data_IF_734500219915
#
_entry.id   IF_734500219915
#
_cell.length_a   1.000
_cell.length_b   1.000
_cell.length_c   1.000
_cell.angle_alpha   90.00
_cell.angle_beta   90.00
_cell.angle_gamma   90.00
#
_symmetry.space_group_name_H-M   'P 1'
#
loop_
_entity.id
_entity.type
_entity.pdbx_description
1 polymer ?
#
# COMPACT_ATOMS: atom_id res chain seq x y z
N UNK A 1 0.43 -9.74 -12.61
CA UNK A 1 -0.04 -9.42 -11.23
C UNK A 1 0.68 -7.90 -10.57
N UNK A 2 1.63 -8.42 -10.18
CA UNK A 2 3.21 -7.69 -9.91
C UNK A 2 2.97 -6.11 -10.74
N UNK A 3 3.63 -6.42 -12.44
CA UNK A 3 3.87 -5.53 -12.94
C UNK A 3 2.30 -4.68 -13.37
N UNK A 4 1.47 -5.38 -13.49
CA UNK A 4 -0.22 -4.20 -13.00
C UNK A 4 -0.21 -3.50 -11.64
N UNK A 5 0.33 -3.89 -10.75
CA UNK A 5 0.10 -3.17 -9.15
C UNK A 5 0.95 -1.97 -9.47
N UNK A 6 2.29 -2.53 -10.26
CA UNK A 6 3.71 -1.17 -10.49
C UNK A 6 2.90 -0.33 -11.15
N UNK A 7 2.54 -0.37 -12.70
CA UNK A 7 1.97 0.48 -13.24
C UNK A 7 0.73 1.65 -12.31
N UNK A 8 -0.41 0.78 -11.85
CA UNK A 8 -1.25 1.32 -11.74
C UNK A 8 -0.88 2.49 -10.13
N UNK A 9 0.01 2.00 -9.37
CA UNK A 9 1.04 3.10 -8.55
C UNK A 9 1.70 4.37 -9.29
N UNK A 10 2.52 3.86 -10.23
CA UNK A 10 2.86 4.70 -11.39
C UNK A 10 1.83 6.03 -11.55
N UNK A 11 0.91 5.20 -12.42
CA UNK A 11 -0.38 6.33 -12.79
C UNK A 11 -1.21 6.94 -11.49
N UNK A 12 -1.12 6.65 -10.60
CA UNK A 12 -1.61 7.20 -9.38
C UNK A 12 -0.92 8.45 -9.01
N UNK A 13 0.55 8.18 -9.00
CA UNK A 13 1.42 9.14 -8.79
C UNK A 13 1.93 10.01 -9.78
N UNK A 14 1.39 10.00 -11.11
CA UNK A 14 1.74 10.91 -12.09
C UNK A 14 0.72 11.73 -12.68
N UNK A 15 -0.70 10.98 -11.87
CA UNK A 15 -2.01 11.75 -12.80
C UNK A 15 -2.59 12.29 -11.37
N UNK A 16 -2.50 11.45 -10.61
CA UNK A 16 -3.33 12.40 -8.99
C UNK A 16 -3.00 13.23 -8.38
N UNK A 17 -3.86 14.09 -8.66
CA UNK A 17 -3.76 15.75 -8.05
C UNK A 17 -3.84 15.87 -6.37
N UNK A 18 -4.37 15.38 -5.74
CA UNK A 18 -4.85 14.92 -4.43
C UNK A 18 -4.59 13.63 -3.72
N UNK A 19 -3.58 12.97 -3.34
CA UNK A 19 -3.15 11.72 -3.29
C UNK A 19 -3.00 11.35 -1.37
N UNK A 20 -3.54 10.53 -1.13
CA UNK A 20 -2.71 10.10 0.70
C UNK A 20 -2.05 8.71 0.02
N UNK A 21 -0.97 8.60 0.39
CA UNK A 21 -0.10 6.85 0.53
C UNK A 21 -0.65 6.35 2.03
N UNK A 22 -1.33 5.47 2.25
CA UNK A 22 -1.25 4.66 3.39
C UNK A 22 -0.76 2.83 2.93
N UNK A 23 0.00 2.35 3.76
CA UNK A 23 0.63 1.37 3.88
C UNK A 23 0.11 0.17 4.79
N UNK A 24 0.13 -0.83 3.95
CA UNK A 24 -1.06 -2.04 4.73
C UNK A 24 -0.24 -1.98 6.01
N UNK A 25 1.13 -2.30 6.37
CA UNK A 25 1.63 -2.58 7.49
C UNK A 25 1.29 -1.74 8.56
N UNK A 26 1.38 -0.24 8.13
CA UNK A 26 0.56 0.87 9.29
C UNK A 26 -0.32 0.80 9.34
N UNK A 27 -1.34 0.43 8.77
CA UNK A 27 -2.89 -0.20 8.79
C UNK A 27 -2.65 -1.41 10.24
N UNK A 28 -2.38 -1.71 9.66
CA UNK A 28 -2.08 -3.44 10.97
C UNK A 28 -1.42 -2.83 12.32
N UNK A 29 -0.13 -2.29 12.49
CA UNK A 29 0.19 -1.69 13.62
C UNK A 29 -0.68 -0.69 14.55
N UNK A 30 -1.71 0.21 13.81
CA UNK A 30 -2.07 1.50 14.16
C UNK A 30 -3.30 1.80 13.38
N UNK A 31 -4.31 1.14 13.34
CA UNK A 31 -5.71 0.78 12.59
C UNK A 31 -6.46 2.35 12.83
N UNK A 32 -6.71 2.73 14.22
CA UNK A 32 -7.31 3.89 14.51
C UNK A 32 -6.78 5.58 14.09
N UNK A 33 -5.42 5.33 14.50
CA UNK A 33 -4.82 6.69 14.16
C UNK A 33 -4.70 6.53 12.43
N UNK A 34 -4.20 5.36 12.16
CA UNK A 34 -4.24 5.34 9.93
C UNK A 34 -5.63 5.92 9.68
N UNK A 35 -7.06 5.42 10.51
CA UNK A 35 -8.48 5.95 9.77
C UNK A 35 -8.60 7.40 9.79
N UNK A 36 -7.92 8.33 10.86
CA UNK A 36 -8.25 9.16 11.18
C UNK A 36 -7.54 10.25 10.43
N UNK A 37 -5.95 9.63 9.75
CA UNK A 37 -5.98 10.21 8.53
C UNK A 37 -6.59 9.79 7.49
N UNK A 38 -6.95 9.43 7.49
CA UNK A 38 -7.91 8.72 5.87
C UNK A 38 -8.95 9.84 5.89
N UNK A 39 -9.66 9.90 7.11
CA UNK A 39 -11.09 10.71 6.98
C UNK A 39 -10.82 12.21 6.95
N UNK A 40 -9.83 12.30 7.57
CA UNK A 40 -9.03 13.28 7.68
C UNK A 40 -8.82 14.08 5.97
N UNK A 41 -7.95 13.19 5.17
CA UNK A 41 -7.75 13.59 4.34
C UNK A 41 -9.02 13.86 3.25
N UNK A 42 -10.39 13.13 3.98
CA UNK A 42 -11.43 12.57 2.71
C UNK A 42 -12.36 13.81 3.23
N UNK A 43 -11.77 14.58 4.41
CA UNK A 43 -12.50 15.33 5.05
C UNK A 43 -14.35 14.89 5.44
N UNK A 44 -14.34 13.92 5.76
CA UNK A 44 -15.54 13.16 6.27
C UNK A 44 -15.42 12.76 7.92
N UNK A 45 -16.51 12.94 8.24
CA UNK A 45 -16.45 11.96 9.88
C UNK A 45 -16.86 10.55 10.05
N UNK A 46 -15.85 9.87 10.18
CA UNK A 46 -16.06 8.37 10.77
C UNK A 46 -17.23 8.22 11.36
N UNK A 47 -18.33 7.96 11.21
CA UNK A 47 -20.14 8.17 11.86
C UNK A 47 -20.74 6.73 11.11
N UNK A 48 -20.21 5.75 11.50
CA UNK A 48 -20.56 4.23 11.13
C UNK A 48 -19.64 3.30 11.68
N UNK A 49 -20.49 2.60 12.40
CA UNK A 49 -19.79 0.92 12.52
C UNK A 49 -19.08 0.20 11.49
N UNK A 50 -17.87 0.28 11.06
CA UNK A 50 -18.18 -1.09 9.82
C UNK A 50 -17.30 -2.00 10.43
N UNK A 51 -17.87 -3.39 10.26
CA UNK A 51 -17.23 -4.48 10.54
C UNK A 51 -16.46 -5.02 9.43
N UNK A 52 -14.87 -5.10 9.66
CA UNK A 52 -13.79 -5.51 9.19
C UNK A 52 -14.12 -6.84 9.09
N UNK A 53 -14.75 -7.80 7.92
CA UNK A 53 -14.91 -9.20 8.05
C UNK A 53 -14.28 -10.15 6.92
N UNK A 54 -12.82 -9.64 6.90
CA UNK A 54 -12.19 -10.43 6.07
C UNK A 54 -11.19 -10.67 6.93
N UNK A 55 -11.40 -12.24 6.70
CA UNK A 55 -10.62 -13.11 7.64
C UNK A 55 -9.20 -13.17 6.81
N UNK A 56 -7.97 -12.35 7.81
CA UNK A 56 -6.88 -11.95 7.30
C UNK A 56 -5.95 -13.48 6.78
N UNK A 57 -5.48 -13.25 5.23
CA UNK A 57 -5.39 -14.17 4.67
C UNK A 57 -4.07 -14.93 5.66
N UNK A 58 -4.63 -15.88 5.46
CA UNK A 58 -3.42 -17.49 6.19
C UNK A 58 -2.34 -17.05 5.46
N UNK A 59 -0.96 -16.53 6.02
CA UNK A 59 -0.05 -16.45 5.48
C UNK A 59 0.71 -17.94 5.02
N UNK A 60 0.45 -18.20 3.84
CA UNK A 60 0.95 -19.59 3.51
C UNK A 60 2.30 -19.78 3.99
N UNK A 61 2.39 -21.46 4.45
CA UNK A 61 3.39 -22.01 5.76
C UNK A 61 4.78 -22.15 4.91
N UNK A 62 4.81 -22.08 3.56
CA UNK A 62 5.93 -21.69 2.46
C UNK A 62 5.97 -20.60 1.56
N UNK A 63 7.33 -20.58 1.42
CA UNK A 63 7.20 -19.67 0.09
C UNK A 63 6.76 -20.05 -1.07
N UNK A 64 5.73 -19.51 -1.47
CA UNK A 64 5.53 -19.40 -3.04
C UNK A 64 6.17 -18.95 -4.04
N UNK A 65 7.12 -17.87 -3.78
CA UNK A 65 8.22 -17.64 -4.85
C UNK A 65 9.34 -18.49 -5.40
N UNK A 66 9.60 -18.45 -6.25
CA UNK A 66 11.38 -19.01 -6.93
C UNK A 66 12.02 -17.78 -6.18
N UNK A 67 13.41 -18.09 -6.54
CA UNK A 67 14.08 -16.86 -6.16
C UNK A 67 14.60 -16.22 -7.82
N UNK A 68 14.33 -16.61 -8.69
CA UNK A 68 14.21 -15.65 -9.91
C UNK A 68 12.91 -14.52 -10.39
N UNK A 69 11.69 -15.48 -9.12
CA UNK A 69 10.55 -14.51 -9.17
C UNK A 69 10.54 -13.55 -8.55
N UNK A 70 11.26 -13.70 -7.22
CA UNK A 70 11.65 -13.08 -6.46
C UNK A 70 12.44 -11.63 -7.07
N UNK A 71 13.81 -11.45 -7.69
CA UNK A 71 14.23 -10.77 -8.44
C UNK A 71 13.61 -9.48 -9.14
N UNK A 72 12.69 -10.52 -9.59
CA UNK A 72 11.55 -9.67 -10.43
C UNK A 72 10.55 -8.60 -9.84
N UNK A 73 9.90 -8.94 -8.62
CA UNK A 73 9.60 -8.40 -7.73
C UNK A 73 10.11 -7.74 -7.11
N UNK A 74 11.15 -7.68 -6.39
CA UNK A 74 12.35 -6.66 -5.76
C UNK A 74 12.44 -5.30 -6.90
N UNK A 75 12.77 -5.88 -8.18
CA UNK A 75 13.01 -4.80 -9.47
C UNK A 75 11.11 -3.76 -8.98
N UNK A 76 10.07 -4.47 -9.37
CA UNK A 76 8.84 -3.77 -9.14
C UNK A 76 8.90 -2.95 -7.83
N UNK A 77 9.15 -3.93 -6.37
CA UNK A 77 9.04 -3.22 -5.73
C UNK A 77 10.23 -1.69 -5.23
N UNK A 78 11.01 -1.63 -5.86
CA UNK A 78 12.27 -0.77 -5.69
C UNK A 78 11.84 0.28 -6.92
N UNK A 79 11.48 -0.01 -8.04
CA UNK A 79 10.71 0.89 -8.69
C UNK A 79 10.14 1.97 -8.16
N UNK A 80 8.94 1.41 -7.46
CA UNK A 80 7.73 2.12 -7.19
C UNK A 80 7.89 2.76 -5.42
N UNK A 81 9.04 2.42 -4.79
CA UNK A 81 9.93 2.71 -3.73
C UNK A 81 10.71 4.21 -4.10
N UNK A 82 11.40 3.93 -5.21
CA UNK A 82 12.03 5.69 -5.39
C UNK A 82 10.46 6.44 -6.27
N UNK A 83 9.50 5.67 -7.08
CA UNK A 83 8.66 6.96 -7.48
C UNK A 83 7.77 7.31 -6.36
N UNK A 84 7.64 7.06 -5.23
CA UNK A 84 6.85 7.35 -3.96
C UNK A 84 7.97 8.31 -3.58
N UNK A 85 9.44 7.95 -2.95
CA UNK A 85 10.62 9.17 -2.46
C UNK A 85 10.14 10.42 -3.41
N UNK A 86 10.45 10.33 -4.67
CA UNK A 86 10.75 11.76 -5.69
C UNK A 86 9.43 12.08 -5.70
N UNK A 87 8.11 11.96 -5.33
CA UNK A 87 7.02 12.24 -5.25
C UNK A 87 6.60 12.65 -3.78
N UNK A 88 7.59 12.89 -2.73
CA UNK A 88 7.62 13.60 -1.56
C UNK A 88 6.92 12.39 -0.63
N UNK A 89 6.69 11.20 -0.98
CA UNK A 89 5.98 10.36 -0.02
C UNK A 89 6.53 9.09 1.00
N UNK A 90 6.42 8.81 1.71
CA UNK A 90 7.40 7.63 2.33
C UNK A 90 7.69 6.29 1.39
N UNK A 91 8.60 6.33 1.55
CA UNK A 91 9.27 4.78 0.45
C UNK A 91 8.35 3.64 1.16
N UNK A 92 8.27 2.26 0.40
CA UNK A 92 7.64 1.64 1.35
C UNK A 92 8.46 0.80 2.18
N UNK A 93 7.61 0.32 3.27
CA UNK A 93 8.07 -0.55 4.47
C UNK A 93 8.97 -1.55 4.28
N UNK A 94 9.83 -2.05 4.62
CA UNK A 94 10.64 -3.36 4.74
C UNK A 94 10.51 -4.24 4.82
#
# INVERSE_FOLDING_TARGET
YASWWTSHVLDWLRYGKKLLVVHYEQLQESLVPTLQSITSFLNTSCNKDGHFKRSGARRPTFDPFTPDMKRLIDGYISTVDQALRASNHSGLPK
#
